data_IF_511357213013
#
_entry.id   IF_511357213013
#
_cell.length_a   1.000
_cell.length_b   1.000
_cell.length_c   1.000
_cell.angle_alpha   90.00
_cell.angle_beta   90.00
_cell.angle_gamma   90.00
#
_symmetry.space_group_name_H-M   'P 1'
#
loop_
_entity.id
_entity.type
_entity.pdbx_description
1 polymer ?
#
# COMPACT_ATOMS: atom_id res chain seq x y z
N UNK A 1 3.12 -32.59 19.81
CA UNK A 1 3.28 -31.38 20.58
C UNK A 1 4.11 -30.73 20.53
N UNK A 2 5.41 -31.07 19.84
CA UNK A 2 6.72 -29.88 19.12
C UNK A 2 5.93 -28.62 17.70
N UNK A 3 5.30 -28.98 17.29
CA UNK A 3 5.23 -28.41 16.39
C UNK A 3 3.89 -26.98 16.95
N UNK A 4 2.94 -26.86 18.36
CA UNK A 4 2.36 -26.25 18.91
C UNK A 4 3.48 -24.99 19.67
N UNK A 5 4.61 -25.81 20.09
CA UNK A 5 5.59 -24.92 21.24
C UNK A 5 6.39 -24.00 20.21
N UNK A 6 6.84 -24.68 19.35
CA UNK A 6 7.27 -23.50 18.50
C UNK A 6 6.44 -22.84 17.62
N UNK A 7 4.93 -22.47 17.63
CA UNK A 7 4.43 -21.21 17.10
C UNK A 7 4.16 -20.46 18.25
N UNK A 8 4.50 -21.07 19.76
CA UNK A 8 4.34 -19.46 20.64
C UNK A 8 5.18 -18.44 20.39
N UNK A 9 6.59 -18.58 20.10
CA UNK A 9 7.59 -18.13 19.77
C UNK A 9 7.46 -17.18 18.70
N UNK A 10 7.02 -17.56 17.95
CA UNK A 10 6.35 -16.80 16.25
C UNK A 10 5.48 -15.65 16.66
N UNK A 11 3.86 -16.20 17.76
CA UNK A 11 3.29 -15.00 18.09
C UNK A 11 3.65 -14.04 19.29
N UNK A 12 4.79 -14.59 19.98
CA UNK A 12 5.66 -13.72 20.88
C UNK A 12 6.55 -12.31 20.21
N UNK A 13 7.09 -12.78 19.06
CA UNK A 13 7.76 -12.44 18.24
C UNK A 13 6.75 -11.17 17.57
N UNK A 14 6.03 -11.41 16.97
CA UNK A 14 4.40 -10.34 16.05
C UNK A 14 3.92 -9.18 17.37
N UNK A 15 3.93 -9.70 18.84
CA UNK A 15 3.39 -9.41 19.61
C UNK A 15 4.36 -7.82 20.20
N UNK A 16 5.58 -8.17 20.14
CA UNK A 16 6.63 -7.48 20.44
C UNK A 16 6.73 -6.79 19.33
N UNK A 17 6.82 -7.05 18.14
CA UNK A 17 6.96 -6.60 16.77
C UNK A 17 5.66 -5.03 17.11
N UNK A 18 4.40 -5.74 17.35
CA UNK A 18 3.51 -4.55 17.15
C UNK A 18 3.52 -3.44 18.68
N UNK A 19 4.44 -4.01 19.69
CA UNK A 19 4.46 -3.08 20.77
C UNK A 19 5.71 -2.05 20.52
N UNK A 20 6.70 -2.46 19.66
CA UNK A 20 7.25 -1.52 19.68
C UNK A 20 7.38 -0.73 18.12
N UNK A 21 7.02 -1.06 17.51
CA UNK A 21 7.31 -0.41 15.73
C UNK A 21 5.73 0.39 15.79
N UNK A 22 5.08 -0.12 16.46
CA UNK A 22 3.35 0.84 16.14
C UNK A 22 3.07 1.18 17.55
N UNK A 23 3.24 0.83 18.86
CA UNK A 23 2.90 1.33 20.14
C UNK A 23 1.75 0.96 20.72
N UNK A 24 0.94 -0.04 20.16
CA UNK A 24 -0.65 -0.27 20.25
C UNK A 24 -1.10 -0.57 21.47
N UNK A 25 -0.05 -0.96 22.38
CA UNK A 25 -0.04 -0.66 23.99
C UNK A 25 -0.70 0.77 24.52
N UNK A 26 -0.04 1.74 23.84
CA UNK A 26 -0.23 3.48 24.60
C UNK A 26 -1.54 3.76 24.29
N UNK A 27 -2.51 3.53 25.38
CA UNK A 27 -4.10 3.49 25.13
C UNK A 27 -3.80 4.65 26.22
N UNK A 28 -4.10 5.84 25.77
CA UNK A 28 -3.97 7.39 26.64
C UNK A 28 -5.35 8.27 27.07
N UNK A 29 -6.35 7.38 25.93
CA UNK A 29 -7.49 8.38 26.22
C UNK A 29 -8.27 8.08 27.05
N UNK A 30 -8.58 9.31 27.96
CA UNK A 30 -9.50 9.14 28.63
C UNK A 30 -10.96 7.79 29.04
N UNK A 31 -11.38 7.85 27.89
CA UNK A 31 -12.76 7.20 27.35
C UNK A 31 -12.25 5.83 26.68
N UNK A 32 -12.91 4.52 27.24
CA UNK A 32 -12.56 3.31 26.73
C UNK A 32 -13.10 3.33 25.36
N UNK A 33 -13.83 4.13 24.91
CA UNK A 33 -14.44 3.87 23.16
C UNK A 33 -13.47 4.50 22.30
N UNK A 34 -12.47 5.84 23.00
CA UNK A 34 -11.82 5.75 22.23
C UNK A 34 -10.36 5.14 22.15
N UNK A 35 -9.97 4.20 23.24
CA UNK A 35 -8.76 3.55 23.61
C UNK A 35 -9.26 2.23 22.26
N UNK A 36 -10.33 1.71 22.15
CA UNK A 36 -10.97 0.70 21.68
C UNK A 36 -10.89 1.09 19.84
N UNK A 37 -11.19 2.51 19.55
CA UNK A 37 -10.99 2.98 18.66
C UNK A 37 -9.62 3.18 17.59
N UNK A 38 -8.48 3.40 18.76
CA UNK A 38 -7.15 3.45 18.85
C UNK A 38 -6.73 2.49 18.29
N UNK A 39 -7.26 1.22 19.51
CA UNK A 39 -6.52 -0.18 19.28
C UNK A 39 -6.82 -0.83 17.91
N UNK A 40 -7.92 -0.40 17.14
CA UNK A 40 -8.24 -0.70 16.31
C UNK A 40 -7.48 -0.35 14.69
N UNK A 41 -7.24 1.04 14.73
CA UNK A 41 -6.48 1.75 13.86
C UNK A 41 -5.08 1.05 14.37
N UNK A 42 -4.30 1.12 15.47
CA UNK A 42 -2.77 0.50 15.61
C UNK A 42 -2.94 -1.10 14.81
N UNK A 43 -3.93 -2.02 14.66
CA UNK A 43 -3.86 -3.10 14.46
C UNK A 43 -4.25 -2.91 12.75
N UNK A 44 -4.86 -2.27 12.34
CA UNK A 44 -4.92 -1.95 10.63
C UNK A 44 -3.40 -1.08 10.62
N UNK A 45 -2.74 -0.55 11.02
CA UNK A 45 -1.26 -0.23 10.77
C UNK A 45 -0.68 -1.79 10.82
N UNK A 46 -0.14 -2.24 11.90
CA UNK A 46 0.10 -3.47 11.54
C UNK A 46 -0.12 -4.32 10.54
N UNK A 47 -1.18 -4.81 9.91
CA UNK A 47 -1.76 -5.46 8.64
C UNK A 47 -1.40 -4.97 7.37
N UNK A 48 -1.37 -3.41 7.41
CA UNK A 48 -0.56 -2.56 6.46
C UNK A 48 0.79 -2.95 6.19
N UNK A 49 1.78 -2.77 7.37
CA UNK A 49 2.79 -2.64 7.64
C UNK A 49 3.23 -4.29 7.07
N UNK A 50 2.94 -5.55 7.24
CA UNK A 50 2.27 -6.81 7.12
C UNK A 50 2.89 -7.09 5.39
N UNK A 51 1.25 -6.05 4.66
CA UNK A 51 1.08 -6.30 3.50
C UNK A 51 2.24 -5.80 2.72
N UNK A 52 2.17 -4.53 2.98
CA UNK A 52 3.77 -4.13 2.36
C UNK A 52 4.95 -5.11 2.51
N UNK A 53 5.25 -5.65 3.41
CA UNK A 53 6.30 -5.71 3.75
C UNK A 53 6.38 -7.31 2.60
N UNK A 54 4.89 -8.23 2.48
CA UNK A 54 5.30 -9.78 1.51
C UNK A 54 4.72 -8.97 0.42
N UNK A 55 4.04 -8.22 0.12
CA UNK A 55 3.81 -8.08 -1.67
C UNK A 55 4.53 -6.74 -2.01
N UNK A 56 5.05 -5.83 -1.68
CA UNK A 56 5.92 -4.82 -1.81
C UNK A 56 7.52 -4.51 -1.34
N UNK A 57 7.82 -5.45 -0.99
CA UNK A 57 9.34 -5.41 -0.74
C UNK A 57 10.30 -6.32 -1.45
N UNK A 58 11.58 -5.99 -1.42
CA UNK A 58 12.21 -7.20 -2.36
C UNK A 58 12.88 -7.79 -0.99
N UNK A 59 13.40 -9.09 -1.72
CA UNK A 59 13.83 -10.20 -0.98
C UNK A 59 15.07 -9.81 -0.22
N UNK A 60 16.00 -8.53 -0.18
CA UNK A 60 16.89 -7.83 0.30
C UNK A 60 16.39 -7.75 1.85
N UNK A 61 15.15 -7.16 1.55
CA UNK A 61 14.91 -6.15 2.83
C UNK A 61 13.25 -6.45 3.57
N UNK A 62 12.71 -7.67 2.93
CA UNK A 62 11.76 -8.28 3.17
C UNK A 62 11.66 -8.41 4.53
N UNK A 63 12.70 -9.31 5.15
CA UNK A 63 12.80 -9.99 5.94
C UNK A 63 13.44 -8.45 7.71
N UNK A 64 13.20 -7.40 7.33
CA UNK A 64 13.61 -6.18 8.06
C UNK A 64 12.63 -6.28 8.89
N UNK A 65 12.55 -6.00 10.36
CA UNK A 65 11.04 -5.93 11.48
C UNK A 65 10.66 -4.54 11.14
N UNK A 66 9.91 -4.35 11.89
CA UNK A 66 8.92 -3.38 11.30
C UNK A 66 9.07 -1.94 11.46
N UNK A 67 9.74 -2.32 12.97
CA UNK A 67 10.48 -0.69 13.22
C UNK A 67 12.01 -0.17 12.96
N UNK A 68 12.77 -1.28 11.85
CA UNK A 68 13.57 -0.90 10.87
C UNK A 68 12.95 -0.45 9.22
N UNK A 69 11.32 -0.58 8.99
CA UNK A 69 10.88 -0.52 8.06
C UNK A 69 10.11 1.00 8.30
N UNK A 70 9.66 1.01 9.60
CA UNK A 70 8.72 2.70 9.85
C UNK A 70 10.23 3.67 10.02
N UNK A 71 11.20 3.56 10.66
CA UNK A 71 12.51 4.21 10.94
C UNK A 71 13.08 4.77 9.44
N UNK A 72 13.00 3.66 8.50
CA UNK A 72 13.68 3.92 7.05
C UNK A 72 12.89 3.86 5.79
N UNK A 73 11.65 3.89 6.15
CA UNK A 73 10.60 3.93 4.97
C UNK A 73 9.62 4.69 4.96
N UNK A 74 9.43 4.91 6.24
CA UNK A 74 7.76 5.86 6.79
C UNK A 74 8.43 7.34 7.17
N UNK A 75 9.83 7.11 8.37
CA UNK A 75 10.20 8.36 9.14
C UNK A 75 11.18 9.00 8.19
N UNK A 76 11.14 8.90 6.99
CA UNK A 76 12.25 9.80 6.36
C UNK A 76 11.85 11.24 5.69
N UNK A 77 13.20 11.56 6.85
CA UNK A 77 13.02 13.17 6.31
C UNK A 77 13.58 13.84 5.05
N UNK A 78 12.47 14.53 4.99
CA UNK A 78 12.25 15.60 3.11
C UNK A 78 12.28 16.82 2.79
N UNK A 79 12.99 17.20 2.15
CA UNK A 79 12.83 18.89 1.90
C UNK A 79 11.80 18.82 0.65
N UNK A 80 10.88 19.36 0.76
CA UNK A 80 10.18 19.77 0.03
C UNK A 80 10.47 21.16 -1.00
N UNK A 81 10.37 20.79 -2.61
CA UNK A 81 10.96 22.33 -2.92
C UNK A 81 9.89 22.01 -4.08
N UNK A 82 9.63 23.35 -4.44
CA UNK A 82 8.31 23.88 -5.60
C UNK A 82 9.13 24.51 -6.28
N UNK A 83 9.19 23.93 -8.06
CA UNK A 83 9.37 24.42 -9.03
C UNK A 83 8.61 24.61 -10.10
N UNK A 84 8.54 25.63 -10.48
CA UNK A 84 6.72 25.76 -11.63
C UNK A 84 6.01 24.58 -11.11
N UNK A 85 5.35 23.92 -12.22
CA UNK A 85 4.55 22.89 -12.30
C UNK A 85 4.94 21.48 -11.20
N UNK A 86 6.04 21.72 -10.64
CA UNK A 86 6.83 20.09 -10.42
C UNK A 86 6.61 20.70 -8.43
N UNK A 87 6.58 19.84 -7.92
CA UNK A 87 6.65 19.65 -6.06
C UNK A 87 7.73 18.32 -6.42
N UNK A 88 8.82 18.69 -6.02
CA UNK A 88 10.19 17.60 -5.40
C UNK A 88 10.41 17.59 -4.54
N UNK A 89 10.16 16.15 -4.07
CA UNK A 89 10.49 15.22 -2.36
C UNK A 89 12.10 15.10 -2.58
N UNK A 90 12.92 15.38 -2.07
CA UNK A 90 14.26 15.14 -1.88
C UNK A 90 14.21 14.71 -0.62
N UNK A 91 14.03 13.23 -0.55
CA UNK A 91 14.02 12.39 1.03
C UNK A 91 16.18 12.61 1.25
N UNK A 92 16.16 12.37 2.21
CA UNK A 92 17.80 11.82 3.12
C UNK A 92 17.77 10.38 2.29
N UNK A 93 18.92 10.39 1.13
CA UNK A 93 19.39 9.61 1.16
C UNK A 93 20.26 8.52 1.68
N UNK A 94 20.74 8.95 2.71
CA UNK A 94 21.22 8.42 3.73
C UNK A 94 20.77 7.32 4.39
N UNK A 95 18.99 7.37 4.68
CA UNK A 95 18.84 6.02 5.25
C UNK A 95 18.41 4.86 4.54
N UNK A 96 17.90 5.44 3.10
CA UNK A 96 17.70 4.07 2.19
C UNK A 96 18.40 4.39 0.83
N UNK A 97 18.75 3.35 -0.15
CA UNK A 97 19.02 4.04 -1.49
C UNK A 97 18.13 4.37 -2.67
N UNK A 98 18.30 5.36 -3.13
CA UNK A 98 17.50 5.73 -4.14
C UNK A 98 17.09 4.30 -4.97
N UNK A 99 17.90 3.69 -5.24
CA UNK A 99 17.35 2.31 -6.23
C UNK A 99 16.01 1.41 -5.86
N UNK A 100 16.62 1.28 -4.57
CA UNK A 100 15.57 0.52 -3.72
C UNK A 100 14.07 1.09 -3.36
N UNK A 101 13.83 2.25 -2.91
CA UNK A 101 13.08 3.24 -2.89
C UNK A 101 12.47 3.21 -4.04
N UNK A 102 12.91 2.97 -5.50
CA UNK A 102 12.17 3.42 -6.69
C UNK A 102 11.67 1.78 -6.85
N UNK A 103 12.18 0.97 -6.33
CA UNK A 103 11.68 -0.45 -6.78
C UNK A 103 10.09 -0.81 -5.81
N UNK A 104 10.38 -0.45 -4.71
CA UNK A 104 9.23 -0.61 -3.73
C UNK A 104 7.90 0.98 -4.03
N UNK A 105 8.60 1.20 -4.75
CA UNK A 105 7.25 2.33 -5.22
C UNK A 105 6.53 1.90 -6.48
N UNK A 106 7.66 1.44 -7.07
CA UNK A 106 6.94 0.68 -8.26
C UNK A 106 6.15 -0.75 -8.15
N UNK A 107 6.70 -1.42 -7.13
CA UNK A 107 5.86 -2.73 -6.50
C UNK A 107 4.40 -2.66 -6.60
N UNK A 108 4.50 -1.35 -5.60
CA UNK A 108 3.41 -0.87 -4.89
C UNK A 108 2.31 -0.09 -5.81
N UNK A 109 3.04 0.36 -6.98
CA UNK A 109 2.46 0.81 -8.38
C UNK A 109 1.53 -0.27 -9.40
N UNK A 110 2.21 -1.47 -9.25
CA UNK A 110 1.69 -2.86 -9.52
C UNK A 110 0.71 -3.18 -8.78
N UNK A 111 0.74 -2.84 -7.95
CA UNK A 111 -0.62 -3.55 -7.12
C UNK A 111 -2.21 -2.89 -6.88
N UNK A 112 -2.05 -1.90 -7.84
CA UNK A 112 -3.43 -1.37 -8.42
C UNK A 112 -3.88 -2.12 -9.29
N UNK A 113 -5.10 -1.88 -8.59
CA UNK A 113 -6.03 -2.65 -9.98
C UNK A 113 -6.21 -2.31 -10.88
N UNK A 114 -5.82 -2.77 -12.16
CA UNK A 114 -5.79 -2.48 -13.45
C UNK A 114 -7.46 -2.09 -13.99
N UNK A 115 -7.83 -1.17 -14.39
CA UNK A 115 -9.26 -0.54 -14.97
C UNK A 115 -9.16 -1.69 -16.02
N UNK A 116 -10.97 -2.05 -15.94
CA UNK A 116 -11.50 -3.20 -16.62
C UNK A 116 -10.87 -2.85 -18.19
N UNK A 117 -10.63 -3.63 -19.58
CA UNK A 117 -10.83 -2.95 -20.64
C UNK A 117 -11.63 -2.05 -20.97
N UNK A 118 -11.62 -0.94 -21.47
CA UNK A 118 -12.97 -0.42 -22.43
C UNK A 118 -13.41 -1.43 -22.99
N UNK A 119 -14.85 -1.48 -22.97
CA UNK A 119 -15.45 -2.67 -23.77
C UNK A 119 -15.36 -1.99 -25.28
N UNK A 120 -15.04 -2.54 -25.92
CA UNK A 120 -14.36 -2.42 -27.66
C UNK A 120 -15.88 -1.50 -28.33
N UNK A 121 -15.97 -0.06 -28.50
CA UNK A 121 -16.22 0.25 -29.44
C UNK A 121 -17.29 -0.36 -30.19
N UNK A 122 -18.04 -1.10 -30.44
CA UNK A 122 -19.03 -1.26 -31.86
C UNK A 122 -18.49 -0.60 -33.03
N UNK A 123 -17.77 -1.75 -33.53
CA UNK A 123 -17.87 -0.71 -34.89
C UNK A 123 -19.48 -0.97 -35.81
N UNK A 124 -20.12 0.18 -35.49
CA UNK A 124 -21.19 0.78 -36.11
C UNK A 124 -21.64 -0.01 -37.34
N UNK A 125 -21.67 -1.36 -37.74
CA UNK A 125 -22.68 -1.54 -39.07
C UNK A 125 -23.48 -0.52 -39.25
N UNK A 126 -22.99 0.19 -40.39
CA UNK A 126 -23.88 1.18 -40.99
C UNK A 126 -24.77 0.17 -41.84
N UNK A 127 -25.82 -0.09 -41.50
CA UNK A 127 -26.73 -0.81 -42.20
C UNK A 127 -27.47 0.34 -43.76
N UNK A 128 -26.76 0.58 -44.13
CA UNK A 128 -27.73 1.20 -45.42
C UNK A 128 -28.75 0.53 -45.50
N UNK A 129 -30.06 0.73 -44.75
CA UNK A 129 -31.29 0.56 -45.70
C UNK A 129 -31.55 2.15 -46.07
N UNK A 130 -31.71 1.70 -47.65
CA UNK A 130 -31.71 2.72 -48.60
C UNK A 130 -33.50 1.84 -48.97
N UNK A 131 -34.72 2.91 -48.83
CA UNK A 131 -36.22 2.74 -49.25
C UNK A 131 -36.26 3.89 -50.56
N UNK A 132 -35.60 3.01 -51.36
CA UNK A 132 -35.79 3.82 -52.53
C UNK A 132 -36.86 2.62 -53.50
N UNK A 133 -38.27 2.92 -53.65
CA UNK A 133 -38.99 3.01 -54.71
C UNK A 133 -40.75 3.43 -53.90
N UNK A 134 -41.42 4.24 -54.19
CA UNK A 134 -41.38 4.82 -55.93
C UNK A 134 -43.02 4.52 -55.91
N UNK A 135 -43.91 4.82 -56.13
CA UNK A 135 -45.56 5.01 -56.93
C UNK A 135 -46.21 5.86 -56.50
N UNK A 136 -46.40 6.78 -57.83
CA UNK A 136 -47.51 7.89 -57.54
C UNK A 136 -48.53 7.06 -58.61
N UNK A 137 -49.75 7.29 -59.07
CA UNK A 137 -50.33 8.75 -59.95
C UNK A 137 -50.96 9.57 -58.85
#
# INVERSE_FOLDING_TARGET
>A
MAKFYNGRGTAEQWIREGKNALRWTRLSCHAFRHNAVRLQLHALAYNLANFMRSLALPEEVEHWPLTTLREKLVKIGARIGRHGRYVVFQLAEVAVPRALFADILRRIDDLRPKPPPLPARGSGAMTDDDPASGVRP
#
